data_IF_588473114686
#
_entry.id   IF_588473114686
#
_cell.length_a   1.000
_cell.length_b   1.000
_cell.length_c   1.000
_cell.angle_alpha   90.00
_cell.angle_beta   90.00
_cell.angle_gamma   90.00
#
_symmetry.space_group_name_H-M   'P 1'
#
loop_
_entity.id
_entity.type
_entity.pdbx_description
1 polymer ?
#
# COMPACT_ATOMS: atom_id res chain seq x y z
N UNK A 1 -25.11 0.02 -23.83
CA UNK A 1 -25.26 0.07 -25.29
C UNK A 1 -24.24 2.01 -25.41
N UNK A 2 -23.19 2.45 -25.56
CA UNK A 2 -22.38 3.77 -25.39
C UNK A 2 -23.18 4.79 -26.39
N UNK A 3 -22.88 5.74 -25.45
CA UNK A 3 -23.23 7.05 -25.79
C UNK A 3 -22.19 7.68 -26.15
N UNK A 4 -20.92 7.58 -26.68
CA UNK A 4 -19.77 8.02 -27.18
C UNK A 4 -20.01 8.62 -28.49
N UNK A 5 -19.07 10.15 -28.83
CA UNK A 5 -19.06 11.46 -29.92
C UNK A 5 -20.34 12.04 -30.06
N UNK A 6 -20.51 13.35 -30.17
CA UNK A 6 -19.61 14.13 -31.13
C UNK A 6 -19.97 15.62 -30.87
N UNK A 7 -18.47 16.41 -30.63
CA UNK A 7 -18.44 17.30 -31.29
C UNK A 7 -17.29 17.63 -31.49
N UNK A 8 -16.53 17.78 -33.05
CA UNK A 8 -15.29 18.04 -33.19
C UNK A 8 -15.52 19.44 -34.07
N UNK A 9 -15.30 20.38 -34.47
CA UNK A 9 -14.48 21.06 -35.64
C UNK A 9 -13.22 22.21 -34.86
N UNK A 10 -11.91 21.89 -35.49
CA UNK A 10 -11.39 22.35 -36.50
C UNK A 10 -10.43 23.13 -36.25
N UNK A 11 -9.11 23.26 -35.96
CA UNK A 11 -7.89 24.20 -37.02
C UNK A 11 -7.89 25.25 -36.86
N UNK A 12 -6.31 25.91 -37.02
CA UNK A 12 -4.99 25.30 -37.40
C UNK A 12 -4.20 26.39 -36.72
N UNK A 13 -2.76 25.45 -36.23
CA UNK A 13 -1.21 26.11 -36.18
C UNK A 13 -0.96 26.42 -37.17
N UNK A 14 0.23 27.01 -37.62
CA UNK A 14 1.53 26.83 -36.89
C UNK A 14 2.18 28.31 -36.59
N UNK A 15 3.06 28.16 -35.88
CA UNK A 15 4.90 28.82 -36.03
C UNK A 15 5.72 28.68 -34.63
N UNK A 16 6.75 28.77 -34.95
CA UNK A 16 7.97 28.84 -34.24
C UNK A 16 8.10 28.24 -32.70
N UNK A 17 9.75 27.39 -32.43
CA UNK A 17 9.93 27.20 -31.49
C UNK A 17 11.08 27.84 -31.97
N UNK A 18 12.22 28.27 -31.16
CA UNK A 18 13.04 27.62 -30.35
C UNK A 18 13.25 27.97 -28.75
N UNK A 19 13.99 27.32 -28.04
CA UNK A 19 14.35 26.96 -27.08
C UNK A 19 14.61 28.43 -25.69
N UNK A 20 14.26 27.38 -24.38
CA UNK A 20 14.75 28.09 -23.55
C UNK A 20 13.80 27.23 -22.46
N UNK A 21 14.78 26.24 -21.94
CA UNK A 21 15.54 26.58 -20.43
C UNK A 21 14.88 26.69 -19.51
N UNK A 22 13.56 26.67 -19.25
CA UNK A 22 12.89 26.57 -18.21
C UNK A 22 12.86 25.31 -17.67
N UNK A 23 14.06 25.40 -16.94
CA UNK A 23 14.09 24.29 -15.45
C UNK A 23 12.60 23.71 -14.86
N UNK A 24 12.17 22.80 -15.25
CA UNK A 24 11.03 22.08 -14.34
C UNK A 24 11.74 22.43 -13.13
N UNK A 25 10.72 22.83 -12.25
CA UNK A 25 10.64 23.33 -10.90
C UNK A 25 10.63 21.27 -9.97
N UNK A 26 11.87 21.46 -9.95
CA UNK A 26 11.83 19.75 -8.71
C UNK A 26 10.69 20.00 -7.93
N UNK A 27 9.62 18.58 -8.20
CA UNK A 27 8.35 18.21 -6.88
C UNK A 27 8.85 17.47 -6.00
N UNK A 28 10.16 18.34 -5.32
CA UNK A 28 10.82 17.75 -4.06
C UNK A 28 10.80 18.96 -2.94
N UNK A 29 9.69 19.49 -3.05
CA UNK A 29 9.39 19.92 -1.43
C UNK A 29 8.84 18.61 -0.20
N UNK A 30 9.91 18.03 -0.30
CA UNK A 30 10.55 17.67 1.06
C UNK A 30 9.66 18.14 2.08
N UNK A 31 8.53 17.75 2.10
CA UNK A 31 7.69 17.22 3.45
C UNK A 31 7.20 15.65 3.56
N UNK A 32 8.64 15.13 3.83
CA UNK A 32 8.28 13.66 4.75
C UNK A 32 7.66 14.90 6.37
N UNK A 33 6.54 15.61 6.17
CA UNK A 33 5.98 14.98 6.82
C UNK A 33 5.79 13.29 7.28
N UNK A 34 6.00 12.69 7.90
CA UNK A 34 5.28 11.69 8.77
C UNK A 34 3.88 11.77 8.33
N UNK A 35 3.63 11.31 6.95
CA UNK A 35 1.79 10.97 6.83
C UNK A 35 1.96 9.52 7.80
N UNK A 36 1.53 9.61 8.63
CA UNK A 36 0.58 9.47 9.72
C UNK A 36 -0.94 8.94 9.17
N UNK A 37 -0.79 7.73 8.86
CA UNK A 37 -2.18 7.26 8.10
C UNK A 37 -2.93 7.09 8.69
N UNK A 38 -4.23 7.70 9.14
CA UNK A 38 -5.60 6.81 9.41
C UNK A 38 -6.04 6.07 8.78
N UNK A 39 -6.79 5.05 10.57
CA UNK A 39 -7.36 3.83 9.92
C UNK A 39 -8.46 3.90 8.44
N UNK A 40 -9.19 4.69 8.28
CA UNK A 40 -9.87 5.03 7.23
C UNK A 40 -9.17 4.71 6.06
N UNK A 41 -7.92 6.23 5.94
CA UNK A 41 -7.30 6.05 4.62
C UNK A 41 -6.52 5.11 4.51
N UNK A 42 -6.13 4.53 5.26
CA UNK A 42 -5.56 2.81 4.91
C UNK A 42 -6.60 1.91 4.21
N UNK A 43 -7.80 1.86 4.70
CA UNK A 43 -8.88 0.82 4.55
C UNK A 43 -9.67 1.54 2.98
N UNK A 44 -10.04 2.73 2.53
CA UNK A 44 -10.33 3.19 1.80
C UNK A 44 -9.14 3.10 0.49
N UNK A 45 -7.91 2.99 0.89
CA UNK A 45 -6.39 2.93 -0.61
C UNK A 45 -6.98 1.66 -0.78
N UNK A 46 -6.57 0.68 0.48
CA UNK A 46 -6.83 -0.89 0.35
C UNK A 46 -7.75 -1.48 -0.53
N UNK A 47 -9.01 -0.79 -0.15
CA UNK A 47 -10.01 -0.82 -1.17
C UNK A 47 -10.39 -0.79 -2.50
N UNK A 48 -9.71 0.77 -2.74
CA UNK A 48 -9.60 1.05 -3.97
C UNK A 48 -8.45 0.55 -5.08
N UNK A 49 -7.23 0.16 -4.14
CA UNK A 49 -6.07 -0.40 -5.05
C UNK A 49 -6.37 -1.74 -5.58
N UNK A 50 -7.35 -2.81 -4.31
CA UNK A 50 -8.16 -3.77 -4.17
C UNK A 50 -9.25 -4.25 -4.26
N UNK A 51 -9.68 -4.13 -5.71
CA UNK A 51 -11.36 -4.73 -5.75
C UNK A 51 -11.97 -5.48 -5.83
N UNK A 52 -11.09 -6.24 -5.81
CA UNK A 52 -11.60 -8.06 -5.63
C UNK A 52 -10.62 -8.80 -4.73
N UNK A 53 -10.67 -9.53 -3.70
CA UNK A 53 -10.04 -10.26 -2.51
C UNK A 53 -8.57 -10.48 -3.36
N UNK A 54 -7.46 -10.41 -2.51
CA UNK A 54 -6.16 -10.59 -3.06
C UNK A 54 -5.19 -11.60 -2.17
N UNK A 55 -4.88 -12.42 -2.60
CA UNK A 55 -4.20 -13.46 -1.50
C UNK A 55 -2.42 -13.08 -0.90
N UNK A 56 -2.27 -11.84 -1.52
CA UNK A 56 -1.43 -11.18 -0.92
C UNK A 56 -1.73 -9.88 0.18
N UNK A 57 -2.66 -10.08 0.69
CA UNK A 57 -3.28 -9.04 1.58
C UNK A 57 -2.35 -8.20 2.28
N UNK A 58 -1.05 -8.97 3.16
CA UNK A 58 0.10 -8.12 3.70
C UNK A 58 0.90 -7.06 2.83
N UNK A 59 1.24 -7.45 1.52
CA UNK A 59 1.51 -6.62 0.52
C UNK A 59 0.60 -5.14 0.23
N UNK A 60 -0.92 -5.62 0.00
CA UNK A 60 -1.66 -4.43 -0.38
C UNK A 60 -1.84 -3.81 0.84
N UNK A 61 -1.86 -4.15 1.99
CA UNK A 61 -1.75 -3.60 3.65
C UNK A 61 -0.58 -2.73 3.65
N UNK A 62 0.46 -3.00 3.02
CA UNK A 62 1.72 -2.17 3.43
C UNK A 62 1.85 -0.97 1.96
N UNK A 63 0.80 -1.18 1.15
CA UNK A 63 1.30 -0.43 -0.22
C UNK A 63 -0.47 0.70 -0.10
N UNK A 64 -0.97 -0.12 1.08
CA UNK A 64 -2.12 1.35 1.25
C UNK A 64 -1.24 2.20 2.46
N UNK A 65 -0.62 1.84 2.96
CA UNK A 65 0.76 2.88 3.91
C UNK A 65 0.03 2.28 5.23
N UNK A 66 -0.03 0.72 5.81
CA UNK A 66 -0.95 0.44 6.89
C UNK A 66 0.68 0.02 7.66
N UNK A 67 1.83 0.55 7.61
CA UNK A 67 3.21 0.93 8.09
C UNK A 67 3.31 1.91 8.60
N UNK A 68 2.53 3.17 8.23
CA UNK A 68 2.62 4.28 8.94
C UNK A 68 1.32 4.40 9.84
N UNK A 69 1.02 3.43 10.17
CA UNK A 69 -0.03 3.79 11.34
C UNK A 69 0.70 4.05 12.59
N UNK A 70 0.23 4.98 13.64
CA UNK A 70 0.57 5.30 14.81
C UNK A 70 0.75 4.05 16.10
N UNK A 71 -0.47 3.55 15.74
CA UNK A 71 -1.25 2.53 16.86
C UNK A 71 -1.16 0.79 16.76
N UNK A 72 -0.49 0.14 17.04
CA UNK A 72 -0.85 -1.47 16.71
C UNK A 72 -2.60 -1.33 16.84
N UNK A 73 -3.17 -0.90 17.74
CA UNK A 73 -4.78 -1.15 17.69
C UNK A 73 -5.66 -0.44 16.61
N UNK A 74 -4.90 0.33 15.89
CA UNK A 74 -5.30 0.85 14.60
C UNK A 74 -5.36 -0.18 13.52
N UNK A 75 -4.23 -1.12 13.71
CA UNK A 75 -3.69 -2.06 12.80
C UNK A 75 -4.92 -3.05 12.90
N UNK A 76 -5.65 -3.55 13.62
CA UNK A 76 -6.76 -4.25 13.94
C UNK A 76 -8.07 -3.72 13.78
N UNK A 77 -8.40 -2.51 13.90
CA UNK A 77 -9.35 -1.90 13.25
C UNK A 77 -9.71 -1.45 11.44
N UNK A 78 -8.30 -1.76 11.01
CA UNK A 78 -8.02 -1.90 9.61
C UNK A 78 -8.35 -2.88 9.48
N UNK A 79 -8.07 -3.92 9.60
CA UNK A 79 -8.11 -5.65 9.48
C UNK A 79 -9.21 -5.73 9.48
N UNK A 80 -10.60 -5.77 10.80
CA UNK A 80 -11.58 -5.66 11.09
C UNK A 80 -12.41 -5.17 9.78
N UNK A 81 -12.13 -4.19 9.28
CA UNK A 81 -13.08 -3.11 8.77
C UNK A 81 -12.55 -3.86 7.04
N UNK A 82 -11.64 -4.12 6.40
CA UNK A 82 -11.37 -4.52 5.52
C UNK A 82 -12.32 -5.90 5.39
N UNK A 83 -12.44 -6.77 6.48
CA UNK A 83 -13.16 -7.56 6.60
C UNK A 83 -14.53 -7.79 6.70
N UNK A 84 -15.31 -6.51 7.16
CA UNK A 84 -16.67 -6.35 6.65
C UNK A 84 -16.93 -5.71 4.87
N UNK A 85 -15.88 -5.46 4.31
CA UNK A 85 -16.38 -5.63 2.86
C UNK A 85 -15.67 -6.96 1.86
N UNK A 86 -15.63 -7.94 2.80
CA UNK A 86 -15.22 -9.40 2.11
C UNK A 86 -14.08 -10.02 2.38
N UNK A 87 -13.07 -9.38 2.54
CA UNK A 87 -11.28 -9.60 2.43
C UNK A 87 -11.01 -10.65 3.73
N UNK A 88 -12.14 -12.03 3.60
CA UNK A 88 -11.41 -12.73 4.46
C UNK A 88 -10.27 -12.41 5.67
N UNK A 89 -9.15 -12.66 5.08
CA UNK A 89 -7.42 -12.63 5.66
C UNK A 89 -6.55 -11.35 5.10
N UNK A 90 -7.15 -9.97 6.00
CA UNK A 90 -6.21 -9.21 5.20
C UNK A 90 -4.64 -9.33 5.56
N UNK A 91 -4.27 -9.73 6.77
CA UNK A 91 -3.07 -10.60 7.73
C UNK A 91 -2.94 -12.18 7.24
N UNK A 92 -2.21 -12.82 7.05
CA UNK A 92 -2.13 -14.31 6.86
C UNK A 92 -2.61 -14.53 8.28
N UNK A 93 -3.17 -15.72 8.69
CA UNK A 93 -3.31 -16.30 9.75
C UNK A 93 -2.20 -16.20 10.37
N UNK A 94 -0.88 -17.48 9.78
CA UNK A 94 0.21 -17.33 10.70
C UNK A 94 1.17 -16.54 11.43
N UNK A 95 0.65 -15.22 10.62
CA UNK A 95 1.63 -13.95 11.71
C UNK A 95 0.91 -13.63 12.82
N UNK A 96 -0.66 -13.75 12.73
CA UNK A 96 -1.44 -13.30 13.53
C UNK A 96 -1.25 -14.51 14.96
N UNK A 97 -1.12 -15.70 14.73
CA UNK A 97 -0.27 -16.67 15.42
C UNK A 97 0.90 -16.31 16.18
N UNK A 98 1.82 -16.13 15.53
CA UNK A 98 3.38 -16.42 16.02
C UNK A 98 3.64 -14.73 16.49
N UNK A 99 2.71 -14.12 16.09
CA UNK A 99 3.38 -12.46 16.25
C UNK A 99 2.38 -11.56 17.43
N UNK A 100 2.78 -10.97 18.14
CA UNK A 100 2.15 -10.05 19.16
C UNK A 100 1.33 -8.50 18.01
N UNK A 101 0.39 -8.11 18.55
CA UNK A 101 -0.46 -6.57 17.92
C UNK A 101 0.83 -6.19 17.88
N UNK A 102 1.18 -5.49 18.56
CA UNK A 102 2.73 -4.47 18.45
C UNK A 102 3.74 -4.87 17.74
N UNK A 103 3.98 -6.38 17.28
CA UNK A 103 4.62 -6.58 16.77
C UNK A 103 4.82 -7.07 15.28
N UNK A 104 2.82 -7.18 14.95
CA UNK A 104 2.79 -7.29 13.85
C UNK A 104 2.63 -5.65 13.58
N UNK A 105 2.70 -4.65 13.80
CA UNK A 105 2.71 -3.40 13.22
C UNK A 105 4.36 -2.82 12.88
N UNK A 106 5.02 -3.40 13.86
CA UNK A 106 6.45 -3.49 13.50
C UNK A 106 7.29 -4.14 12.06
N UNK A 107 6.42 -5.49 12.10
CA UNK A 107 6.44 -6.50 10.98
C UNK A 107 6.64 -5.18 9.25
N UNK A 108 5.43 -4.34 9.46
CA UNK A 108 4.93 -4.37 8.15
C UNK A 108 5.31 -3.17 8.37
N UNK A 109 6.21 -2.45 8.57
CA UNK A 109 7.40 -1.63 8.83
C UNK A 109 8.69 -1.94 8.27
N UNK A 110 8.75 -2.71 9.24
CA UNK A 110 10.19 -3.94 8.56
C UNK A 110 10.09 -4.26 7.20
N UNK A 111 8.91 -4.65 7.05
CA UNK A 111 8.25 -5.35 5.83
C UNK A 111 8.77 -4.03 4.66
N UNK A 112 7.82 -2.79 4.87
CA UNK A 112 7.66 -1.86 3.90
C UNK A 112 9.73 -1.21 3.73
N UNK A 113 10.38 -1.45 4.57
CA UNK A 113 12.12 -1.04 4.46
C UNK A 113 12.86 -2.42 3.83
N UNK A 114 12.27 -3.51 3.79
CA UNK A 114 13.51 -4.64 3.56
C UNK A 114 12.86 -5.67 2.11
N UNK A 115 11.81 -4.73 1.00
CA UNK A 115 11.25 -5.06 0.43
C UNK A 115 10.99 -6.36 0.20
N UNK A 116 10.01 -6.98 1.24
CA UNK A 116 10.08 -8.47 0.99
C UNK A 116 9.35 -9.05 0.14
N UNK A 117 9.97 -9.91 -0.37
CA UNK A 117 9.04 -10.81 -1.83
C UNK A 117 7.44 -11.58 -1.56
N UNK A 118 6.69 -11.44 -2.46
CA UNK A 118 5.82 -12.72 -2.43
C UNK A 118 5.40 -14.04 -2.04
N UNK A 119 6.95 -13.87 -2.63
CA UNK A 119 6.73 -15.97 -2.65
C UNK A 119 7.32 -15.90 -1.46
N UNK A 120 7.63 -15.20 -0.11
CA UNK A 120 7.66 -15.51 1.45
C UNK A 120 5.99 -16.14 2.47
N UNK A 121 5.16 -15.57 1.28
CA UNK A 121 3.51 -15.50 1.99
C UNK A 121 2.86 -17.22 1.09
N UNK A 122 3.56 -17.73 0.17
CA UNK A 122 3.05 -18.50 -0.34
C UNK A 122 3.00 -20.04 0.49
N UNK A 123 3.92 -20.12 1.58
CA UNK A 123 3.63 -21.21 2.69
C UNK A 123 4.17 -21.12 3.49
N UNK A 124 3.52 -22.01 4.66
CA UNK A 124 4.23 -21.68 5.73
C UNK A 124 5.53 -21.46 6.57
N UNK A 125 6.57 -22.66 5.63
CA UNK A 125 7.78 -22.85 6.29
C UNK A 125 8.47 -21.36 5.78
N UNK A 126 8.10 -20.90 4.42
CA UNK A 126 8.71 -19.32 4.03
C UNK A 126 8.15 -18.26 5.29
N UNK A 127 7.04 -18.83 5.35
CA UNK A 127 6.73 -17.31 5.95
C UNK A 127 6.88 -17.46 7.65
N UNK A 128 7.62 -18.80 8.50
CA UNK A 128 8.22 -18.95 9.50
C UNK A 128 9.58 -18.46 9.62
N UNK A 129 10.18 -18.66 8.13
CA UNK A 129 11.49 -17.86 7.87
C UNK A 129 11.58 -16.69 7.94
N UNK A 130 10.70 -15.99 7.55
CA UNK A 130 10.78 -14.50 7.24
C UNK A 130 10.02 -13.78 8.39
N UNK A 131 10.06 -14.71 9.71
CA UNK A 131 9.47 -13.70 11.08
C UNK A 131 10.78 -14.43 11.49
N UNK A 132 11.49 -15.13 11.48
CA UNK A 132 12.63 -15.28 12.19
C UNK A 132 13.85 -14.23 11.54
N UNK A 133 13.36 -13.84 10.14
CA UNK A 133 14.64 -12.65 9.99
C UNK A 133 14.00 -11.63 10.70
N UNK A 134 12.89 -10.96 10.51
CA UNK A 134 12.12 -10.05 10.93
C UNK A 134 12.74 -9.93 12.68
N UNK A 135 12.56 -11.23 13.22
CA UNK A 135 13.15 -11.42 14.92
C UNK A 135 14.67 -10.93 15.31
N UNK A 136 15.56 -11.31 13.85
CA UNK A 136 17.07 -11.34 13.52
C UNK A 136 17.63 -9.76 13.36
N UNK A 137 16.84 -9.18 12.91
CA UNK A 137 16.96 -7.55 12.58
C UNK A 137 16.57 -6.47 14.16
N UNK A 138 16.38 -7.23 14.91
CA UNK A 138 15.69 -6.73 15.76
C UNK A 138 16.80 -6.47 17.07
#
# INVERSE_FOLDING_TARGET
>A
MFAWLKKIVTRSTPSAAPSQGTRVPPADDLRQTLQVATVWQVVDRFLTQNPAPTPFGVHALVDAGAANLLDPSELIQVCEKIQEHGYQYPINPTLIQELKQSELLEFLRWHGQNEVEREYYANEMTLRELIQRFRADR
#
